data_IF_279448262792
#
_entry.id   IF_279448262792
#
_cell.length_a   1.000
_cell.length_b   1.000
_cell.length_c   1.000
_cell.angle_alpha   90.00
_cell.angle_beta   90.00
_cell.angle_gamma   90.00
#
_symmetry.space_group_name_H-M   'P 1'
#
loop_
_entity.id
_entity.type
_entity.pdbx_description
1 polymer ?
#
# COMPACT_ATOMS: atom_id res chain seq x y z
N UNK A 1 0.45 -33.02 -4.28
CA UNK A 1 -0.43 -32.34 -5.85
C UNK A 1 -1.07 -31.39 -6.01
N UNK A 2 -1.61 -30.87 -5.16
CA UNK A 2 -2.02 -29.46 -5.57
C UNK A 2 -1.18 -28.23 -5.89
N UNK A 3 -0.22 -28.47 -5.38
CA UNK A 3 0.69 -27.48 -5.80
C UNK A 3 1.24 -27.47 -7.45
N UNK A 4 1.54 -28.74 -8.13
CA UNK A 4 1.69 -29.05 -9.37
C UNK A 4 -0.40 -28.10 -10.68
N UNK A 5 -0.90 -27.89 -9.99
CA UNK A 5 -1.87 -27.76 -10.75
C UNK A 5 -2.08 -26.26 -10.70
N UNK A 6 -1.72 -24.89 -10.26
CA UNK A 6 -1.65 -23.87 -9.97
C UNK A 6 -0.10 -23.86 -10.90
N UNK A 7 0.84 -24.47 -10.54
CA UNK A 7 1.94 -24.10 -11.70
C UNK A 7 2.12 -24.78 -12.98
N UNK A 8 1.34 -25.66 -13.01
CA UNK A 8 0.99 -26.35 -14.74
C UNK A 8 -0.38 -25.22 -14.99
N UNK A 9 -0.98 -24.32 -14.31
CA UNK A 9 -1.42 -23.32 -14.91
C UNK A 9 -0.53 -22.04 -15.13
N UNK A 10 0.15 -21.76 -14.45
CA UNK A 10 0.90 -20.36 -14.76
C UNK A 10 2.05 -20.85 -15.79
N UNK A 11 2.05 -22.13 -15.94
CA UNK A 11 3.00 -23.20 -17.30
C UNK A 11 2.47 -22.48 -18.20
N UNK A 12 0.78 -22.91 -18.54
CA UNK A 12 0.02 -23.12 -19.24
C UNK A 12 -0.32 -21.81 -20.17
N UNK A 13 -0.35 -20.53 -19.20
CA UNK A 13 -0.37 -19.25 -19.77
C UNK A 13 0.69 -18.65 -20.66
N UNK A 14 2.13 -19.58 -20.04
CA UNK A 14 3.16 -18.83 -21.31
C UNK A 14 2.85 -19.43 -22.67
N UNK A 15 1.61 -19.86 -23.09
CA UNK A 15 1.72 -20.37 -24.21
C UNK A 15 0.21 -19.67 -25.31
N UNK A 16 -0.16 -18.70 -24.75
CA UNK A 16 -1.19 -17.87 -24.61
C UNK A 16 -1.00 -16.40 -24.59
N UNK A 17 -2.07 -15.53 -24.82
CA UNK A 17 -1.72 -13.68 -23.91
C UNK A 17 -0.66 -14.22 -22.84
N UNK A 18 -0.21 -13.45 -22.30
CA UNK A 18 0.14 -13.59 -20.99
C UNK A 18 -0.48 -13.22 -20.42
N UNK A 19 -1.19 -13.07 -19.25
CA UNK A 19 -1.72 -12.71 -17.71
C UNK A 19 -0.72 -11.36 -17.70
N UNK A 20 -1.75 -10.45 -17.19
CA UNK A 20 -0.86 -9.30 -16.11
C UNK A 20 -0.23 -9.54 -14.96
N UNK A 21 0.29 -9.23 -14.18
CA UNK A 21 0.62 -9.57 -13.07
C UNK A 21 -0.67 -9.34 -12.15
N UNK A 22 -1.63 -7.78 -12.45
CA UNK A 22 -2.56 -8.32 -11.40
C UNK A 22 -3.88 -9.39 -11.95
N UNK A 23 -3.55 -9.82 -12.98
CA UNK A 23 -4.44 -11.50 -13.45
C UNK A 23 -3.99 -12.26 -12.68
N UNK A 24 -2.95 -12.59 -12.90
CA UNK A 24 -1.83 -13.67 -11.90
C UNK A 24 -2.65 -13.33 -10.42
N UNK A 25 -2.11 -12.35 -9.25
CA UNK A 25 -2.32 -12.34 -8.49
C UNK A 25 -4.02 -12.28 -8.20
N UNK A 26 -4.62 -12.08 -9.09
CA UNK A 26 -6.42 -12.36 -8.45
C UNK A 26 -6.49 -13.49 -8.25
N UNK A 27 -5.84 -14.74 -9.77
CA UNK A 27 -6.11 -15.97 -10.11
C UNK A 27 -5.52 -16.73 -8.63
N UNK A 28 -4.24 -16.25 -8.07
CA UNK A 28 -3.81 -16.76 -7.17
C UNK A 28 -4.76 -16.25 -6.09
N UNK A 29 -5.02 -15.13 -5.48
CA UNK A 29 -6.28 -15.29 -4.35
C UNK A 29 -7.63 -16.01 -4.40
N UNK A 30 -8.02 -16.21 -5.91
CA UNK A 30 -9.46 -16.86 -5.46
C UNK A 30 -8.87 -18.16 -5.35
N UNK A 31 -8.18 -19.05 -5.64
CA UNK A 31 -7.37 -20.03 -5.63
C UNK A 31 -6.75 -20.21 -3.93
N UNK A 32 -6.56 -19.53 -3.59
CA UNK A 32 -6.09 -19.69 -1.99
C UNK A 32 -7.55 -19.80 -1.09
N UNK A 33 -8.70 -19.44 -1.47
CA UNK A 33 -9.87 -19.26 -0.88
C UNK A 33 -10.38 -20.58 -0.86
N UNK A 34 -10.06 -21.53 -1.41
CA UNK A 34 -10.03 -23.12 -1.77
C UNK A 34 -9.69 -24.39 -0.88
N UNK A 35 -8.45 -23.45 -0.28
CA UNK A 35 -7.34 -24.16 0.53
C UNK A 35 -7.50 -24.16 1.78
N UNK A 36 -8.91 -23.20 2.16
CA UNK A 36 -9.17 -23.27 3.78
C UNK A 36 -10.27 -24.30 4.07
N UNK A 37 -9.90 -25.09 5.05
CA UNK A 37 -10.70 -26.04 5.94
C UNK A 37 -12.10 -25.29 6.34
N UNK A 38 -13.57 -25.93 5.97
CA UNK A 38 -14.69 -25.57 6.06
C UNK A 38 -15.15 -25.68 7.38
N UNK A 39 -14.59 -26.49 8.42
CA UNK A 39 -14.74 -26.09 10.22
C UNK A 39 -14.27 -24.96 10.62
N UNK A 40 -13.14 -24.03 9.88
CA UNK A 40 -12.62 -22.87 10.04
C UNK A 40 -13.29 -21.93 9.61
N UNK A 41 -13.70 -21.89 8.19
CA UNK A 41 -13.91 -20.55 7.03
C UNK A 41 -14.92 -21.70 6.03
N UNK A 42 -16.31 -21.63 6.14
CA UNK A 42 -17.04 -22.08 5.70
C UNK A 42 -17.11 -21.73 4.25
N UNK A 43 -17.93 -22.41 3.42
CA UNK A 43 -18.35 -22.40 1.84
C UNK A 43 -19.23 -20.97 1.77
N UNK A 44 -19.88 -20.67 2.85
CA UNK A 44 -20.85 -19.03 2.56
C UNK A 44 -19.40 -18.04 2.88
N UNK A 45 -18.77 -18.34 3.56
CA UNK A 45 -17.48 -17.01 3.58
C UNK A 45 -16.54 -17.45 2.48
N UNK A 46 -16.04 -18.33 2.06
CA UNK A 46 -15.45 -18.47 0.92
C UNK A 46 -15.89 -17.96 -0.30
N UNK A 47 -16.88 -17.99 -0.50
CA UNK A 47 -17.68 -17.12 -1.52
C UNK A 47 -18.43 -15.96 -1.50
N UNK A 48 -18.45 -15.45 -0.26
CA UNK A 48 -17.78 -13.99 0.17
C UNK A 48 -16.71 -12.84 -0.41
N UNK A 49 -15.89 -14.34 0.21
CA UNK A 49 -14.18 -13.82 -0.25
C UNK A 49 -13.88 -13.47 -1.87
N UNK A 50 -14.05 -14.00 -2.04
CA UNK A 50 -14.22 -14.52 -3.75
C UNK A 50 -14.91 -13.59 -4.55
N UNK A 51 -16.07 -12.94 -3.57
CA UNK A 51 -16.85 -11.97 -4.29
C UNK A 51 -16.33 -10.64 -4.16
N UNK A 52 -15.35 -10.54 -2.98
CA UNK A 52 -14.66 -9.02 -2.39
C UNK A 52 -13.43 -8.97 -3.36
N UNK A 53 -13.09 -10.29 -3.80
CA UNK A 53 -11.86 -9.81 -5.02
C UNK A 53 -12.45 -9.53 -6.20
N UNK A 54 -13.40 -10.22 -6.64
CA UNK A 54 -13.92 -10.09 -8.07
C UNK A 54 -14.17 -8.28 -7.90
N UNK A 55 -14.93 -8.36 -6.79
CA UNK A 55 -15.27 -6.84 -6.93
C UNK A 55 -14.65 -5.23 -6.73
N UNK A 56 -13.75 -6.38 -5.94
CA UNK A 56 -12.12 -5.19 -5.82
C UNK A 56 -11.16 -5.31 -7.14
N UNK A 57 -11.22 -6.29 -7.91
CA UNK A 57 -10.82 -6.19 -9.64
C UNK A 57 -11.43 -5.78 -10.75
N UNK A 58 -12.80 -5.67 -10.04
CA UNK A 58 -13.72 -4.66 -10.85
C UNK A 58 -13.12 -2.77 -10.71
N UNK A 59 -13.46 -2.88 -9.84
CA UNK A 59 -13.36 -1.62 -9.19
C UNK A 59 -12.07 -0.67 -9.74
N UNK A 60 -10.93 -2.07 -9.70
CA UNK A 60 -9.40 -1.30 -9.71
C UNK A 60 -9.81 -1.41 -11.53
N UNK A 61 -9.90 -2.50 -12.57
CA UNK A 61 -9.69 -2.30 -13.60
C UNK A 61 -10.61 -0.52 -14.28
N UNK A 62 -11.88 -0.81 -13.49
CA UNK A 62 -12.44 0.35 -13.78
C UNK A 62 -11.77 1.60 -14.04
N UNK A 63 -10.95 1.83 -12.69
CA UNK A 63 -9.98 3.16 -11.99
C UNK A 63 -8.78 3.36 -13.38
N UNK A 64 -8.42 2.75 -13.70
CA UNK A 64 -6.88 1.68 -14.23
C UNK A 64 -7.62 2.30 -15.82
N UNK A 65 -8.75 2.01 -16.47
CA UNK A 65 -9.19 2.23 -18.25
C UNK A 65 -9.81 3.50 -17.54
N UNK A 66 -10.51 4.19 -16.36
CA UNK A 66 -11.41 5.77 -16.64
C UNK A 66 -11.11 6.35 -17.68
N UNK A 67 -9.70 6.75 -17.84
CA UNK A 67 -9.61 7.49 -19.16
C UNK A 67 -9.41 6.55 -20.07
N UNK A 68 -9.81 6.70 -21.34
CA UNK A 68 -9.93 5.53 -22.37
C UNK A 68 -8.80 5.73 -23.55
N UNK A 69 -8.27 7.18 -23.04
CA UNK A 69 -7.40 7.30 -24.21
C UNK A 69 -6.15 7.69 -23.54
N UNK A 70 -5.61 7.24 -22.73
CA UNK A 70 -4.48 6.82 -21.31
C UNK A 70 -4.97 6.18 -20.73
N UNK A 71 -5.05 4.71 -20.63
CA UNK A 71 -5.33 3.80 -19.41
C UNK A 71 -3.92 3.97 -18.81
N UNK A 72 -4.73 3.65 -17.44
CA UNK A 72 -3.00 3.46 -16.14
C UNK A 72 -2.71 1.75 -16.45
N UNK A 73 -1.52 2.07 -16.38
CA UNK A 73 -0.65 0.81 -16.48
C UNK A 73 -1.13 -0.50 -14.79
N UNK A 74 -1.06 -1.32 -14.98
CA UNK A 74 -1.65 -2.46 -14.20
C UNK A 74 -0.93 -2.64 -13.58
N UNK A 75 1.11 -2.69 -13.92
CA UNK A 75 1.86 -3.09 -13.10
C UNK A 75 2.17 -1.88 -12.18
N UNK A 76 2.33 -0.95 -12.47
CA UNK A 76 2.86 0.49 -12.09
C UNK A 76 1.68 0.82 -11.16
N UNK A 77 0.76 0.96 -11.06
CA UNK A 77 -0.41 0.59 -10.30
C UNK A 77 0.08 -0.48 -8.50
N UNK A 78 -0.24 -1.57 -9.19
CA UNK A 78 0.45 -3.22 -8.47
C UNK A 78 1.64 -2.80 -7.15
N UNK A 79 2.76 -1.72 -8.41
CA UNK A 79 3.66 -1.59 -7.84
C UNK A 79 3.80 -0.88 -6.66
N UNK A 80 3.36 0.10 -7.15
CA UNK A 80 2.84 1.38 -6.60
C UNK A 80 2.09 0.55 -5.08
N UNK A 81 1.31 0.20 -4.88
CA UNK A 81 0.27 -0.56 -4.19
C UNK A 81 1.40 -1.65 -2.88
N UNK A 82 2.20 -2.22 -3.58
CA UNK A 82 3.05 -3.16 -2.89
C UNK A 82 4.04 -1.52 -1.83
N UNK A 83 4.53 -0.94 -2.58
CA UNK A 83 5.20 0.00 -1.52
C UNK A 83 4.69 0.76 -0.68
N UNK A 84 3.42 0.81 -0.58
CA UNK A 84 2.50 1.59 0.48
C UNK A 84 1.84 0.45 1.12
N UNK A 85 1.45 -0.95 1.06
CA UNK A 85 0.93 -2.01 1.65
C UNK A 85 2.51 -2.75 2.36
N UNK A 86 3.28 -2.63 2.01
CA UNK A 86 4.22 -3.30 2.65
C UNK A 86 5.63 -3.19 2.66
N UNK A 87 6.09 -3.42 3.87
CA UNK A 87 7.72 -2.86 4.07
C UNK A 87 8.38 -2.68 2.62
N UNK A 88 8.87 -1.80 1.98
CA UNK A 88 9.79 -1.87 1.29
C UNK A 88 11.40 -1.65 1.78
N UNK A 89 11.87 -2.90 1.08
CA UNK A 89 13.18 -2.92 1.22
C UNK A 89 13.93 -2.95 -0.27
N UNK A 90 15.10 -2.24 -1.16
CA UNK A 90 15.69 -1.69 -1.91
C UNK A 90 16.16 -3.59 -2.76
N UNK A 91 16.41 -4.23 -1.95
CA UNK A 91 16.17 -5.72 -2.54
C UNK A 91 15.31 -6.27 -2.83
N UNK A 92 14.11 -5.69 -2.52
CA UNK A 92 12.49 -6.73 -2.92
C UNK A 92 12.38 -5.98 -4.00
N UNK A 93 12.80 -4.82 -4.38
CA UNK A 93 12.08 -3.93 -5.33
C UNK A 93 12.12 -4.38 -6.69
N UNK A 94 13.43 -4.91 -6.72
CA UNK A 94 13.11 -5.10 -8.56
C UNK A 94 12.25 -6.35 -8.60
N UNK A 95 11.89 -7.85 -7.50
CA UNK A 95 10.74 -8.42 -7.81
C UNK A 95 9.64 -8.58 -7.04
N UNK A 96 8.94 -7.39 -6.87
CA UNK A 96 7.78 -7.09 -6.70
C UNK A 96 6.23 -7.86 -6.72
N UNK A 97 6.42 -8.67 -7.48
CA UNK A 97 5.20 -9.68 -8.11
C UNK A 97 5.82 -11.07 -7.41
N UNK A 98 7.02 -11.15 -7.45
CA UNK A 98 7.46 -12.52 -6.92
C UNK A 98 7.15 -12.55 -5.31
N UNK A 99 7.53 -11.19 -4.94
CA UNK A 99 7.35 -11.02 -3.10
C UNK A 99 6.21 -11.36 -2.94
N UNK A 100 4.58 -10.63 -3.98
CA UNK A 100 3.51 -11.28 -3.37
C UNK A 100 2.94 -12.55 -3.16
N UNK A 101 3.34 -13.09 -4.75
CA UNK A 101 3.11 -14.55 -4.71
C UNK A 101 3.62 -15.40 -3.85
N UNK A 102 4.84 -15.19 -2.96
CA UNK A 102 5.48 -15.58 -2.39
C UNK A 102 4.42 -15.68 -0.96
N UNK A 103 4.31 -13.82 -0.72
CA UNK A 103 3.20 -14.01 0.41
C UNK A 103 1.62 -14.44 0.65
N UNK A 104 1.13 -14.10 -0.94
CA UNK A 104 -0.10 -14.97 -0.73
C UNK A 104 -0.08 -16.23 -1.96
N UNK A 105 0.95 -17.45 -0.77
CA UNK A 105 0.93 -19.00 -1.49
C UNK A 105 0.15 -19.66 -0.19
N UNK A 106 0.00 -21.07 -1.14
CA UNK A 106 -0.55 -22.32 -0.29
C UNK A 106 0.31 -22.88 0.67
N UNK A 107 1.49 -22.73 0.82
CA UNK A 107 2.68 -22.68 1.91
C UNK A 107 1.90 -21.46 3.19
N UNK A 108 1.80 -20.52 3.21
CA UNK A 108 1.43 -19.60 4.16
C UNK A 108 0.18 -19.97 5.15
N UNK A 109 -0.72 -20.75 4.51
CA UNK A 109 -2.00 -21.03 4.61
C UNK A 109 -1.45 -22.39 5.67
N UNK A 110 -0.61 -22.88 5.00
CA UNK A 110 -0.76 -24.15 5.73
C UNK A 110 0.55 -24.21 7.07
N UNK A 111 1.60 -23.62 7.20
CA UNK A 111 2.23 -23.50 8.26
C UNK A 111 1.47 -22.19 9.15
N UNK A 112 1.62 -23.06 10.19
CA UNK A 112 1.11 -21.30 11.41
C UNK A 112 2.52 -20.67 11.93
N UNK A 113 1.56 -19.82 13.02
CA UNK A 113 2.43 -19.17 13.36
C UNK A 113 1.55 -19.11 14.73
N UNK A 114 2.32 -18.79 15.78
CA UNK A 114 1.97 -18.77 17.23
C UNK A 114 1.43 -16.66 17.51
N UNK A 115 0.35 -16.89 18.50
CA UNK A 115 -0.26 -15.55 18.14
C UNK A 115 -0.38 -15.43 20.13
N UNK A 116 -0.05 -14.32 20.41
CA UNK A 116 -0.56 -13.79 21.85
C UNK A 116 -2.02 -13.88 22.08
N UNK A 117 -2.78 -14.09 23.12
CA UNK A 117 -3.77 -13.21 23.16
C UNK A 117 -4.36 -12.24 23.58
N UNK A 118 -3.56 -11.46 24.17
CA UNK A 118 -3.36 -10.67 24.99
C UNK A 118 -3.94 -9.32 24.70
N UNK A 119 -3.56 -9.37 23.44
CA UNK A 119 -3.61 -7.78 22.53
C UNK A 119 -5.22 -7.32 22.40
N UNK A 120 -6.36 -8.34 22.47
CA UNK A 120 -8.07 -7.89 22.49
C UNK A 120 -7.95 -7.75 23.85
N UNK A 121 -7.09 -7.57 25.13
CA UNK A 121 -7.72 -7.24 26.74
C UNK A 121 -7.12 -5.77 27.02
N UNK A 122 -5.85 -5.48 26.36
CA UNK A 122 -5.67 -4.08 26.85
C UNK A 122 -6.56 -3.16 25.87
N UNK A 123 -7.02 -2.99 24.96
CA UNK A 123 -7.92 -1.90 24.83
C UNK A 123 -9.28 -1.50 25.55
N UNK A 124 -9.59 -3.14 26.51
CA UNK A 124 -10.46 -2.85 27.94
C UNK A 124 -10.20 -2.60 29.04
N UNK A 125 -8.74 -2.46 29.34
CA UNK A 125 -8.08 -1.96 30.49
C UNK A 125 -8.27 -0.23 30.38
N UNK A 126 -8.25 0.21 29.42
CA UNK A 126 -7.81 1.79 29.37
C UNK A 126 -9.39 2.38 29.81
N UNK A 127 -10.54 1.33 29.44
CA UNK A 127 -11.63 2.81 29.46
C UNK A 127 -12.21 2.13 31.30
N UNK A 128 -11.72 1.34 31.86
CA UNK A 128 -12.01 1.21 33.43
C UNK A 128 -11.22 2.27 34.45
N UNK A 129 -12.32 3.20 35.22
CA UNK A 129 -11.37 4.13 35.81
C UNK A 129 -11.52 3.24 37.28
N UNK A 130 -10.38 3.14 37.78
CA UNK A 130 -9.72 2.20 38.84
C UNK A 130 -9.65 3.41 39.99
N UNK A 131 -10.38 3.42 40.98
CA UNK A 131 -10.37 4.30 42.30
C UNK A 131 -9.45 3.42 43.14
N UNK A 132 -8.42 4.43 43.99
CA UNK A 132 -7.10 4.25 44.69
C UNK A 132 -7.76 2.74 45.99
N UNK A 133 -6.96 2.30 46.12
CA UNK A 133 -6.88 1.46 47.25
C UNK A 133 -7.32 -0.70 46.92
N UNK A 134 -6.15 -0.97 46.86
CA UNK A 134 -6.10 -2.45 46.60
C UNK A 134 -4.73 -3.00 45.98
N UNK A 135 -4.27 -3.90 46.90
CA UNK A 135 -2.89 -4.25 46.88
C UNK A 135 -2.98 -5.71 45.57
N UNK A 136 -2.50 -5.38 44.57
CA UNK A 136 -3.28 -6.63 43.37
C UNK A 136 -2.07 -8.00 43.75
N UNK A 137 -2.08 -8.89 43.78
CA UNK A 137 -1.58 -10.31 43.86
C UNK A 137 -1.57 -10.48 42.48
N UNK A 138 -0.10 -9.91 41.64
CA UNK A 138 0.12 -10.30 40.15
C UNK A 138 0.07 -12.10 39.95
N UNK A 139 -0.78 -12.26 40.13
CA UNK A 139 -0.94 -13.58 39.38
C UNK A 139 -0.04 -13.71 37.74
N UNK A 140 0.73 -14.42 37.64
CA UNK A 140 1.23 -14.51 36.18
C UNK A 140 0.50 -15.74 35.48
N UNK A 141 -0.58 -15.46 35.07
CA UNK A 141 -1.21 -16.64 34.27
C UNK A 141 -0.11 -16.30 33.09
N UNK A 142 -0.30 -17.92 32.58
CA UNK A 142 0.99 -17.54 31.65
C UNK A 142 0.10 -16.77 29.73
N UNK A 143 0.72 -15.97 29.19
CA UNK A 143 -0.52 -15.61 27.97
C UNK A 143 -0.90 -16.89 27.10
N UNK A 144 -1.95 -16.96 27.08
CA UNK A 144 -2.63 -17.68 26.11
C UNK A 144 -2.28 -17.60 24.96
N UNK A 145 -1.64 -18.68 24.12
CA UNK A 145 -1.33 -18.73 22.93
C UNK A 145 -2.08 -19.56 22.02
N UNK A 146 -2.39 -19.19 20.97
CA UNK A 146 -3.02 -19.42 20.02
C UNK A 146 -2.44 -19.85 18.65
N UNK A 147 -2.58 -21.28 17.55
CA UNK A 147 -1.45 -21.53 16.81
C UNK A 147 -2.86 -20.77 15.35
N UNK A 148 -2.37 -19.88 14.32
CA UNK A 148 -2.93 -19.68 13.74
C UNK A 148 -2.14 -19.66 12.39
N UNK A 149 -2.93 -19.78 11.14
CA UNK A 149 -2.56 -19.76 9.86
C UNK A 149 -1.40 -18.54 9.65
N UNK A 150 -0.60 -18.62 9.24
CA UNK A 150 0.70 -17.53 8.77
C UNK A 150 0.05 -16.40 7.59
N UNK A 151 -1.36 -16.97 6.70
CA UNK A 151 -1.93 -16.41 6.07
C UNK A 151 -3.85 -16.51 6.25
N UNK A 152 -4.13 -15.92 6.98
CA UNK A 152 -5.29 -15.89 7.15
C UNK A 152 -6.40 -15.12 6.40
N UNK A 153 -7.44 -15.70 6.21
CA UNK A 153 -8.41 -15.18 5.35
C UNK A 153 -8.92 -13.51 5.54
N UNK A 154 -8.82 -12.53 6.63
CA UNK A 154 -8.90 -11.41 6.79
C UNK A 154 -7.54 -10.68 6.19
N UNK A 155 -6.62 -11.54 6.54
CA UNK A 155 -5.26 -10.69 6.22
C UNK A 155 -5.46 -10.58 3.91
N UNK A 156 -5.86 -11.28 3.43
CA UNK A 156 -6.52 -11.60 2.02
C UNK A 156 -7.56 -10.38 1.78
N UNK A 157 -8.47 -10.51 2.74
CA UNK A 157 -9.22 -9.78 2.48
C UNK A 157 -9.10 -7.62 2.52
N UNK A 158 -8.18 -7.40 3.85
CA UNK A 158 -7.54 -6.72 3.83
C UNK A 158 -6.76 -5.92 2.69
N UNK A 159 -5.59 -7.05 2.34
CA UNK A 159 -5.38 -6.78 1.17
C UNK A 159 -5.70 -6.08 -0.29
N UNK A 160 -6.96 -6.75 -0.14
CA UNK A 160 -7.83 -6.85 -1.62
C UNK A 160 -8.79 -5.29 -1.16
N UNK A 161 -9.13 -5.06 -0.42
CA UNK A 161 -9.89 -3.78 0.12
C UNK A 161 -8.50 -2.59 -0.25
N UNK A 162 -7.63 -2.72 0.56
CA UNK A 162 -6.55 -1.62 0.41
C UNK A 162 -6.09 -1.50 -1.46
N UNK A 163 -5.95 -2.28 -2.10
CA UNK A 163 -5.89 -2.53 -3.42
C UNK A 163 -7.08 -1.71 -3.84
N UNK A 164 -8.46 -1.81 -3.79
CA UNK A 164 -9.64 -1.38 -4.01
C UNK A 164 -9.56 -0.03 -3.76
N UNK A 165 -9.27 0.40 -2.70
CA UNK A 165 -9.08 1.87 -1.96
C UNK A 165 -8.03 2.38 -2.67
N UNK A 166 -6.76 2.27 -3.21
CA UNK A 166 -5.91 3.45 -3.47
C UNK A 166 -6.03 3.02 -5.09
N UNK A 167 -6.53 2.32 -5.74
CA UNK A 167 -7.03 2.61 -7.29
C UNK A 167 -7.54 3.89 -7.63
N UNK A 168 -8.50 4.74 -6.81
CA UNK A 168 -8.99 5.32 -6.88
C UNK A 168 -8.44 7.07 -6.74
N UNK A 169 -7.53 6.81 -5.72
CA UNK A 169 -6.22 7.71 -5.06
C UNK A 169 -5.32 7.45 -6.40
N UNK A 170 -4.95 6.44 -7.23
CA UNK A 170 -3.80 6.69 -8.24
C UNK A 170 -4.39 7.24 -9.10
N UNK A 171 -5.37 6.84 -9.56
CA UNK A 171 -6.35 8.07 -10.40
C UNK A 171 -6.38 9.59 -10.56
N UNK A 172 -6.67 10.07 -9.41
CA UNK A 172 -6.44 11.31 -8.95
C UNK A 172 -5.25 11.45 -9.10
N UNK A 173 -4.20 10.99 -8.75
CA UNK A 173 -2.58 11.41 -9.00
C UNK A 173 -2.28 11.38 -10.37
N UNK A 174 -3.02 10.75 -11.52
CA UNK A 174 -2.70 11.17 -12.87
C UNK A 174 -3.43 12.21 -13.88
N UNK A 175 -4.73 12.26 -13.10
CA UNK A 175 -6.16 13.22 -13.76
C UNK A 175 -6.69 13.72 -12.52
N UNK A 176 -5.52 14.89 -12.25
CA UNK A 176 -5.99 15.50 -10.66
C UNK A 176 -7.48 16.32 -11.22
N UNK A 177 -7.53 17.25 -12.64
CA UNK A 177 -8.82 17.84 -12.83
C UNK A 177 -9.91 17.31 -12.84
N UNK A 178 -9.99 15.70 -13.19
CA UNK A 178 -11.07 15.05 -12.77
C UNK A 178 -11.44 14.76 -11.90
N UNK A 179 -10.29 14.79 -10.43
CA UNK A 179 -10.56 14.21 -9.04
C UNK A 179 -11.98 14.79 -7.96
N UNK A 180 -12.48 14.16 -7.55
CA UNK A 180 -13.58 14.39 -6.43
C UNK A 180 -13.33 14.50 -5.18
N UNK A 181 -11.87 14.39 -4.80
CA UNK A 181 -10.89 13.58 -3.68
C UNK A 181 -10.19 14.99 -3.48
N UNK A 182 -10.07 15.98 -4.63
CA UNK A 182 -9.03 17.26 -4.50
C UNK A 182 -9.75 18.55 -4.65
N UNK A 183 -9.57 19.57 -3.68
CA UNK A 183 -9.71 20.45 -3.78
C UNK A 183 -9.40 21.51 -5.01
N UNK A 184 -9.92 22.64 -5.61
CA UNK A 184 -9.48 23.19 -6.59
C UNK A 184 -7.76 23.94 -7.16
N UNK A 185 -7.26 23.73 -6.20
CA UNK A 185 -6.06 24.46 -5.34
C UNK A 185 -4.88 23.40 -5.49
N UNK A 186 -5.60 21.87 -5.23
CA UNK A 186 -4.86 20.83 -4.91
C UNK A 186 -4.74 20.46 -6.31
N UNK A 187 -5.74 20.32 -7.08
CA UNK A 187 -5.72 19.85 -8.70
C UNK A 187 -4.49 20.30 -9.19
N UNK A 188 -4.34 21.74 -8.95
CA UNK A 188 -3.94 22.76 -9.94
C UNK A 188 -2.11 22.47 -9.08
N UNK A 189 -1.73 22.36 -7.98
CA UNK A 189 -0.83 21.94 -7.21
C UNK A 189 0.00 20.26 -7.69
N UNK A 190 -1.03 19.54 -7.80
CA UNK A 190 -0.88 17.64 -8.41
C UNK A 190 -0.69 17.71 -9.81
N UNK A 191 -1.67 18.57 -10.76
CA UNK A 191 -1.07 19.04 -12.16
C UNK A 191 0.17 19.47 -12.49
N UNK A 192 0.91 20.33 -11.93
CA UNK A 192 2.46 21.11 -11.85
C UNK A 192 3.04 20.35 -11.41
N UNK A 193 2.71 19.07 -10.47
CA UNK A 193 3.95 18.20 -10.41
C UNK A 193 4.05 16.96 -11.52
N UNK A 194 3.08 16.81 -12.02
CA UNK A 194 2.70 15.86 -13.29
C UNK A 194 3.83 16.67 -14.67
N UNK A 195 3.51 17.86 -14.64
CA UNK A 195 4.28 18.60 -15.72
C UNK A 195 5.91 18.29 -15.67
N UNK A 196 6.26 18.93 -14.11
CA UNK A 196 7.84 18.47 -13.70
C UNK A 196 8.13 17.51 -14.17
N UNK A 197 7.67 16.10 -13.78
CA UNK A 197 7.65 14.85 -13.77
C UNK A 197 7.97 14.10 -12.13
N UNK A 198 6.25 13.43 -11.48
CA UNK A 198 6.40 13.49 -10.47
C UNK A 198 7.27 12.59 -9.54
N UNK A 199 7.49 11.34 -10.75
CA UNK A 199 8.67 10.03 -10.68
C UNK A 199 8.01 9.52 -9.44
N UNK A 200 9.03 9.29 -8.79
CA UNK A 200 8.76 8.13 -7.44
C UNK A 200 8.17 8.61 -5.88
N UNK A 201 8.06 9.85 -6.38
CA UNK A 201 6.77 10.57 -5.29
C UNK A 201 5.09 10.25 -5.48
N UNK A 202 4.69 9.44 -6.63
CA UNK A 202 3.32 9.22 -6.92
C UNK A 202 2.93 8.82 -5.59
N UNK A 203 3.41 7.60 -5.04
CA UNK A 203 2.81 6.36 -4.21
C UNK A 203 2.96 6.91 -2.87
N UNK A 204 3.54 7.80 -2.58
CA UNK A 204 3.29 8.59 -1.45
C UNK A 204 2.40 9.88 -1.79
N UNK A 205 1.96 10.52 -2.87
CA UNK A 205 1.05 11.31 -3.03
C UNK A 205 -0.19 10.40 -3.07
N UNK A 206 -0.59 9.76 -3.51
CA UNK A 206 -1.65 8.51 -3.61
C UNK A 206 -1.80 8.23 -2.22
N UNK A 207 -1.11 8.31 -1.40
CA UNK A 207 -1.43 7.95 0.45
C UNK A 207 -1.91 9.25 0.57
N UNK A 208 -1.12 10.41 0.63
CA UNK A 208 -1.61 11.79 1.20
C UNK A 208 -2.94 12.28 0.69
N UNK A 209 -3.60 11.88 -0.56
CA UNK A 209 -5.01 11.97 -1.20
C UNK A 209 -5.68 11.76 -0.45
N UNK A 210 -5.39 9.86 -0.44
CA UNK A 210 -6.70 8.99 0.21
C UNK A 210 -6.66 9.30 1.84
N UNK A 211 -5.63 9.94 2.89
CA UNK A 211 -5.57 10.40 3.97
C UNK A 211 -6.94 11.78 4.29
N UNK A 212 -7.93 10.76 4.51
CA UNK A 212 -9.31 11.94 5.01
C UNK A 212 -8.98 13.11 6.23
N UNK A 213 -8.38 12.50 7.40
CA UNK A 213 -7.79 13.11 8.47
C UNK A 213 -6.35 14.05 8.31
N UNK A 214 -5.81 14.27 6.62
CA UNK A 214 -4.71 15.16 6.87
C UNK A 214 -5.52 16.30 5.98
N UNK A 215 -5.60 17.83 6.31
CA UNK A 215 -6.25 19.04 5.95
C UNK A 215 -6.04 19.37 4.66
N UNK A 216 -6.68 19.62 4.06
CA UNK A 216 -5.97 20.04 2.48
C UNK A 216 -5.09 21.58 2.20
N UNK A 217 -5.02 22.02 3.65
CA UNK A 217 -3.81 22.90 4.00
C UNK A 217 -2.24 22.02 3.84
N UNK A 218 -2.27 21.33 5.08
CA UNK A 218 -0.99 20.75 4.87
C UNK A 218 -0.99 19.62 3.54
N UNK A 219 -1.85 18.76 3.22
CA UNK A 219 -1.53 18.63 1.73
C UNK A 219 -0.76 19.42 0.85
N UNK A 220 -1.75 20.61 0.17
CA UNK A 220 -1.18 21.76 -0.01
C UNK A 220 0.49 22.02 0.41
N UNK A 221 0.63 22.01 1.77
CA UNK A 221 2.39 22.22 2.00
C UNK A 221 3.17 21.15 1.69
N UNK A 222 2.61 20.29 2.38
CA UNK A 222 3.66 18.98 1.38
C UNK A 222 3.79 18.72 -0.14
N UNK A 223 2.79 19.06 -1.10
CA UNK A 223 2.84 19.10 -2.50
C UNK A 223 3.76 20.25 -3.08
N UNK A 224 3.92 21.62 -2.23
CA UNK A 224 4.46 22.97 -2.64
C UNK A 224 6.37 21.91 -2.03
N UNK A 225 6.80 21.53 -0.99
CA UNK A 225 7.67 20.82 -0.75
C UNK A 225 8.39 20.00 -1.69
N UNK A 226 7.23 18.96 -2.15
CA UNK A 226 7.65 18.21 -3.48
C UNK A 226 7.80 18.78 -4.59
N UNK A 227 7.17 19.58 -4.96
CA UNK A 227 7.05 20.78 -6.20
C UNK A 227 8.98 21.07 -6.12
N UNK A 228 8.94 21.91 -5.03
CA UNK A 228 10.40 22.68 -5.18
C UNK A 228 11.49 21.80 -4.93
N UNK A 229 11.22 20.48 -4.44
CA UNK A 229 12.51 18.87 -4.27
C UNK A 229 12.48 18.97 -6.02
N UNK A 230 11.82 18.65 -6.56
CA UNK A 230 11.70 18.28 -7.90
C UNK A 230 12.11 18.78 -8.56
N UNK A 231 11.95 20.36 -8.76
CA UNK A 231 12.66 21.64 -9.45
C UNK A 231 14.15 21.83 -8.92
N UNK A 232 14.26 21.66 -7.68
CA UNK A 232 15.43 21.98 -7.51
C UNK A 232 16.25 20.76 -7.39
N UNK A 233 16.47 19.73 -6.98
CA UNK A 233 17.72 18.73 -7.01
C UNK A 233 17.45 17.99 -8.79
N UNK A 234 15.84 17.85 -9.19
CA UNK A 234 15.93 16.96 -10.63
C UNK A 234 15.94 18.05 -11.74
N UNK A 235 15.79 19.58 -11.59
CA UNK A 235 15.85 20.19 -12.81
C UNK A 235 16.50 21.09 -12.85
N UNK A 236 16.92 21.67 -11.65
CA UNK A 236 18.14 22.73 -11.48
C UNK A 236 19.68 21.87 -11.58
N UNK A 237 19.43 20.65 -10.52
CA UNK A 237 20.71 20.06 -9.78
C UNK A 237 21.06 19.03 -10.67
N UNK A 238 19.99 18.56 -11.54
CA UNK A 238 20.26 17.39 -12.55
C UNK A 238 20.48 16.13 -11.53
N UNK A 239 20.07 16.11 -10.59
CA UNK A 239 20.46 14.84 -9.34
C UNK A 239 19.77 13.30 -10.15
N UNK A 240 19.95 12.40 -9.59
CA UNK A 240 19.91 10.93 -10.35
C UNK A 240 18.79 10.63 -9.68
N UNK A 241 17.92 10.48 -10.77
CA UNK A 241 16.20 10.37 -10.58
C UNK A 241 15.79 9.47 -9.62
N UNK A 242 16.73 8.58 -8.92
CA UNK A 242 16.31 7.66 -7.56
C UNK A 242 17.02 8.14 -6.67
N UNK A 243 17.20 9.74 -6.35
CA UNK A 243 17.44 10.03 -5.21
C UNK A 243 16.52 10.10 -4.08
N UNK A 244 16.77 9.69 -2.82
CA UNK A 244 15.94 9.43 -1.86
C UNK A 244 14.65 8.38 -2.21
N UNK A 245 14.80 8.15 -3.50
CA UNK A 245 13.49 7.34 -4.03
C UNK A 245 13.20 6.40 -2.67
N UNK A 246 13.92 5.39 -1.95
CA UNK A 246 13.59 4.48 -0.97
C UNK A 246 13.09 5.11 0.59
N UNK A 247 13.92 6.51 0.60
CA UNK A 247 13.30 7.16 2.04
C UNK A 247 11.36 7.72 1.63
N UNK A 248 11.15 7.99 0.60
CA UNK A 248 10.19 8.81 0.24
C UNK A 248 8.88 7.52 0.29
N UNK A 249 9.40 6.07 -0.66
CA UNK A 249 8.37 4.78 -0.39
C UNK A 249 8.47 4.06 1.15
N UNK A 250 9.52 4.23 1.85
CA UNK A 250 8.96 4.08 3.13
C UNK A 250 7.75 5.14 4.34
N UNK A 251 8.48 6.57 3.97
CA UNK A 251 7.77 7.59 4.03
C UNK A 251 5.82 7.23 3.39
N UNK A 252 5.71 6.73 2.47
CA UNK A 252 4.80 6.46 1.86
C UNK A 252 3.55 5.18 2.69
N UNK A 253 4.33 4.32 2.76
CA UNK A 253 3.95 3.36 3.92
C UNK A 253 3.89 4.21 5.64
N UNK A 254 4.73 4.50 5.84
CA UNK A 254 4.70 5.02 7.64
C UNK A 254 3.14 6.85 7.51
N UNK A 255 2.98 6.87 6.49
CA UNK A 255 2.03 7.84 6.12
C UNK A 255 0.61 7.29 5.95
N UNK A 256 0.60 5.94 5.46
CA UNK A 256 -0.45 4.88 5.44
C UNK A 256 -0.77 4.56 6.73
N UNK A 257 0.04 3.76 7.04
CA UNK A 257 0.01 3.29 8.26
C UNK A 257 -0.26 4.33 9.71
N UNK A 258 -0.27 5.74 9.65
CA UNK A 258 -1.00 6.82 10.83
C UNK A 258 0.52 6.68 11.74
N UNK A 259 1.88 6.50 11.41
CA UNK A 259 2.83 6.36 12.05
C UNK A 259 4.07 7.59 11.79
N UNK A 260 3.81 8.46 10.76
CA UNK A 260 4.57 9.51 10.12
C UNK A 260 3.62 10.76 10.35
N UNK A 261 3.95 11.79 10.74
CA UNK A 261 3.50 13.02 10.31
C UNK A 261 3.68 13.91 8.84
N UNK A 262 2.58 13.97 8.51
CA UNK A 262 2.53 14.79 7.13
C UNK A 262 3.64 16.24 7.19
N UNK A 263 3.46 17.01 7.90
CA UNK A 263 4.00 17.92 8.50
C UNK A 263 5.71 18.25 8.68
N UNK A 264 5.73 16.75 9.45
CA UNK A 264 7.22 16.51 9.86
C UNK A 264 8.31 16.38 8.25
N UNK A 265 6.98 15.01 7.81
CA UNK A 265 7.51 15.18 6.28
C UNK A 265 8.02 16.20 5.20
N UNK A 266 7.11 17.26 5.46
CA UNK A 266 7.22 18.23 4.83
C UNK A 266 8.22 19.11 4.99
N UNK A 267 8.97 19.13 6.41
CA UNK A 267 10.13 19.97 6.30
C UNK A 267 11.17 19.01 6.42
N UNK A 268 11.52 17.72 6.45
CA UNK A 268 12.49 16.99 6.17
C UNK A 268 12.83 17.12 4.65
N UNK A 269 11.61 17.25 3.47
CA UNK A 269 11.84 17.61 2.17
C UNK A 269 12.35 18.56 1.97
N UNK A 270 11.73 20.20 2.86
CA UNK A 270 12.66 21.24 2.72
C UNK A 270 13.95 21.64 2.76
N UNK A 271 14.35 20.74 4.38
CA UNK A 271 15.62 20.41 4.68
C UNK A 271 16.89 19.84 4.04
N UNK A 272 16.08 19.28 3.11
CA UNK A 272 16.65 18.22 2.05
C UNK A 272 17.00 19.05 0.78
N UNK A 273 16.26 19.63 0.70
CA UNK A 273 16.49 20.60 -0.37
C UNK A 273 17.45 21.92 0.33
N UNK A 274 17.26 22.45 1.31
CA UNK A 274 17.93 23.43 1.83
C UNK A 274 19.76 22.78 1.37
N UNK A 275 19.92 21.79 2.11
CA UNK A 275 21.23 21.27 2.46
C UNK A 275 21.46 20.99 0.95
N UNK A 276 20.95 20.93 -0.40
CA UNK A 276 21.40 20.99 -1.16
C UNK A 276 21.22 21.90 -2.31
N UNK A 277 20.87 23.10 -2.08
CA UNK A 277 20.21 24.36 -2.51
C UNK A 277 21.82 24.94 -3.63
N UNK A 278 22.95 24.66 -2.84
CA UNK A 278 24.06 25.07 -3.11
C UNK A 278 24.95 24.30 -4.15
N UNK A 279 24.59 23.44 -3.95
CA UNK A 279 25.06 21.90 -5.50
C UNK A 279 24.37 22.62 -6.58
N UNK A 280 23.07 22.46 -6.53
CA UNK A 280 22.07 22.74 -7.45
C UNK A 280 22.43 23.79 -8.52
N UNK A 281 22.70 25.13 -7.86
CA UNK A 281 22.59 26.25 -8.69
C UNK A 281 23.86 26.74 -9.15
N UNK A 282 25.32 26.23 -9.06
CA UNK A 282 26.25 26.59 -9.77
C UNK A 282 26.17 25.92 -10.61
N UNK A 283 25.20 24.51 -10.61
CA UNK A 283 25.44 23.56 -12.26
C UNK A 283 24.20 24.34 -13.21
N UNK A 284 23.77 25.49 -12.97
CA UNK A 284 22.87 26.15 -13.75
C UNK A 284 23.88 27.53 -14.48
#
# INVERSE_FOLDING_TARGET
>A
DDYDVFVAFETMNNRGKKLTNLELLKNRLIYLTTLYLDEKFDEMEKSHLRKQINDAWKEVYFQLGRNEHTPLSDDDFLRAHWIIYFAYSRKKGDDYIKFLLNKFSAKNIFEKKTVVLNDALQDMAENMDFGEDGEIEEDYTEPETVEVSKLGPTEIADYVNSLKEMAKYWYDTFFPMQSKNLSDDEKVLVDRLNRIGIGHFRPLITVIISRRDISANERALIFKAIERFLFICFRMGNFNATFRSSEYYRAARSIYLKEMDVAALSADINDTVDANIEYAIPNF
#
